data_IF_383756321677
#
_entry.id   IF_383756321677
#
_cell.length_a   1.000
_cell.length_b   1.000
_cell.length_c   1.000
_cell.angle_alpha   90.00
_cell.angle_beta   90.00
_cell.angle_gamma   90.00
#
_symmetry.space_group_name_H-M   'P 1'
#
loop_
_entity.id
_entity.type
_entity.pdbx_description
1 polymer ?
#
# COMPACT_ATOMS: atom_id res chain seq x y z
N UNK A 1 7.97 1.48 13.19
CA UNK A 1 8.23 0.03 13.15
C UNK A 1 9.52 -0.36 14.02
N UNK A 2 9.80 -1.76 13.24
CA UNK A 2 11.08 -2.55 13.71
C UNK A 2 11.90 -1.94 12.93
N UNK A 3 12.14 -1.51 11.68
CA UNK A 3 13.32 -0.82 11.16
C UNK A 3 14.33 -2.03 10.24
N UNK A 4 13.06 -2.96 10.17
CA UNK A 4 14.15 -4.05 9.14
C UNK A 4 14.64 -3.29 7.89
N UNK A 5 15.68 -3.57 7.24
CA UNK A 5 16.34 -3.95 5.87
C UNK A 5 15.01 -4.57 5.10
N UNK A 6 15.45 -4.38 3.57
CA UNK A 6 14.98 -5.12 2.56
C UNK A 6 14.93 -7.16 2.83
N UNK A 7 16.42 -7.21 3.19
CA UNK A 7 16.96 -8.28 3.55
C UNK A 7 16.57 -9.06 4.17
N UNK A 8 16.03 -8.54 5.43
CA UNK A 8 15.36 -9.22 6.90
C UNK A 8 14.26 -9.40 6.40
N UNK A 9 13.40 -8.63 5.65
CA UNK A 9 12.39 -8.73 4.87
C UNK A 9 11.72 -10.12 4.37
N UNK A 10 13.10 -10.67 3.35
CA UNK A 10 12.81 -11.49 2.46
C UNK A 10 12.86 -12.82 3.37
N UNK A 11 14.01 -12.68 4.42
CA UNK A 11 14.13 -13.56 5.19
C UNK A 11 12.61 -13.89 5.82
N UNK A 12 11.75 -13.31 5.85
CA UNK A 12 10.47 -13.35 6.97
C UNK A 12 9.57 -13.38 6.06
N UNK A 13 9.57 -13.01 4.64
CA UNK A 13 8.36 -13.47 3.73
C UNK A 13 8.94 -14.88 3.34
N UNK A 14 10.18 -15.41 2.75
CA UNK A 14 10.23 -17.05 2.58
C UNK A 14 9.85 -17.69 3.40
N UNK A 15 9.95 -17.58 5.03
CA UNK A 15 9.42 -19.07 5.84
C UNK A 15 8.04 -18.70 5.74
N UNK A 16 7.39 -17.54 6.03
CA UNK A 16 6.21 -17.73 5.76
C UNK A 16 5.33 -18.05 4.56
N UNK A 17 6.00 -17.91 3.52
CA UNK A 17 5.34 -18.22 2.25
C UNK A 17 5.43 -19.55 2.08
N UNK A 18 6.55 -20.42 2.67
CA UNK A 18 6.68 -21.81 2.60
C UNK A 18 5.09 -22.38 3.39
N UNK A 19 4.75 -21.58 4.48
CA UNK A 19 3.48 -22.06 5.21
C UNK A 19 2.44 -22.20 4.62
N UNK A 20 1.83 -20.93 3.97
CA UNK A 20 1.15 -20.36 3.16
C UNK A 20 1.28 -18.96 2.30
N UNK A 21 1.33 -19.13 1.46
CA UNK A 21 1.66 -17.62 0.13
C UNK A 21 0.50 -16.73 0.89
N UNK A 22 -0.60 -17.16 0.40
CA UNK A 22 -2.22 -16.83 0.67
C UNK A 22 -1.89 -15.67 1.98
N UNK A 23 -1.78 -16.21 2.78
CA UNK A 23 -1.74 -15.97 4.89
C UNK A 23 -0.99 -14.47 4.55
N UNK A 24 0.67 -15.24 3.85
CA UNK A 24 1.37 -14.29 3.76
C UNK A 24 1.29 -13.18 3.08
N UNK A 25 0.83 -13.00 1.80
CA UNK A 25 0.50 -11.82 0.79
C UNK A 25 -0.49 -10.79 1.90
N UNK A 26 -1.31 -11.29 2.41
CA UNK A 26 -2.44 -10.65 3.55
C UNK A 26 -1.61 -9.96 4.64
N UNK A 27 -0.55 -10.36 5.24
CA UNK A 27 0.29 -9.78 6.33
C UNK A 27 1.07 -8.93 5.40
N UNK A 28 1.61 -9.51 4.58
CA UNK A 28 3.15 -8.49 3.81
C UNK A 28 2.29 -7.20 2.75
N UNK A 29 1.01 -7.33 2.39
CA UNK A 29 0.93 -6.53 1.50
C UNK A 29 0.47 -5.13 1.69
N UNK A 30 0.13 -4.78 3.25
CA UNK A 30 0.07 -3.02 3.90
C UNK A 30 1.40 -2.64 3.62
N UNK A 31 2.74 -3.62 3.21
CA UNK A 31 3.88 -2.68 3.44
C UNK A 31 3.68 -1.67 1.81
N UNK A 32 3.31 -2.62 1.31
CA UNK A 32 3.38 -2.10 -0.05
C UNK A 32 2.33 -0.67 -0.23
N UNK A 33 0.98 -0.31 0.64
CA UNK A 33 0.83 0.85 0.85
C UNK A 33 1.79 1.74 1.56
N UNK A 34 3.03 1.28 2.22
CA UNK A 34 3.86 1.97 3.33
C UNK A 34 4.79 2.73 2.91
N UNK A 35 5.63 1.61 1.96
CA UNK A 35 6.80 2.17 0.89
C UNK A 35 6.66 3.72 0.56
N UNK A 36 5.43 3.93 -0.24
CA UNK A 36 5.25 5.50 -0.67
C UNK A 36 5.20 6.98 0.15
N UNK A 37 4.96 6.69 1.45
CA UNK A 37 4.96 7.59 2.55
C UNK A 37 6.36 7.27 3.44
N UNK A 38 6.94 5.86 3.17
CA UNK A 38 8.29 6.05 3.67
C UNK A 38 9.54 6.98 2.81
N UNK A 39 9.21 6.51 1.42
CA UNK A 39 10.36 7.09 0.84
C UNK A 39 9.93 8.79 0.48
N UNK A 40 8.54 8.98 0.54
CA UNK A 40 8.54 10.46 -0.36
C UNK A 40 7.20 11.18 0.84
N UNK A 41 7.25 10.76 1.74
CA UNK A 41 6.12 11.33 2.79
C UNK A 41 6.95 12.08 3.37
N UNK A 42 6.19 13.80 3.80
CA UNK A 42 6.76 14.34 4.96
C UNK A 42 6.42 13.58 6.31
N UNK A 43 7.56 14.55 7.39
CA UNK A 43 7.18 14.05 8.60
C UNK A 43 5.80 14.14 9.52
N UNK A 44 4.71 14.76 8.63
CA UNK A 44 3.92 14.92 9.69
C UNK A 44 2.67 13.85 8.55
N UNK A 45 2.89 13.29 7.52
CA UNK A 45 2.25 12.21 6.68
C UNK A 45 3.01 11.34 7.16
N UNK A 46 4.27 10.77 7.70
CA UNK A 46 5.13 9.99 8.48
C UNK A 46 4.39 9.70 9.87
N UNK A 47 4.25 10.31 10.35
CA UNK A 47 3.98 10.37 11.94
C UNK A 47 2.37 9.85 11.98
N UNK A 48 1.64 10.47 11.24
CA UNK A 48 -0.04 9.93 10.72
C UNK A 48 0.03 9.05 10.79
N UNK A 49 0.34 8.77 9.86
CA UNK A 49 -0.08 7.01 8.16
C UNK A 49 1.07 5.62 9.02
N UNK A 50 1.91 6.02 9.03
CA UNK A 50 3.35 4.78 9.67
C UNK A 50 2.37 4.70 10.99
N UNK A 51 2.48 6.04 11.74
CA UNK A 51 2.28 5.49 13.45
C UNK A 51 1.08 5.34 13.37
N UNK A 52 -0.24 5.04 12.69
CA UNK A 52 -1.45 4.05 13.05
C UNK A 52 -1.43 2.80 12.67
N UNK A 53 -0.58 2.89 11.86
CA UNK A 53 -0.22 1.37 11.75
C UNK A 53 0.31 0.60 12.80
N UNK A 54 1.27 0.87 13.46
CA UNK A 54 1.73 0.73 14.17
C UNK A 54 1.50 0.54 15.81
N UNK A 55 0.22 1.40 15.84
CA UNK A 55 -0.33 1.49 17.12
C UNK A 55 -1.59 0.49 17.08
N UNK A 56 -2.48 0.30 16.17
CA UNK A 56 -3.15 -0.37 15.79
C UNK A 56 -3.28 -1.56 14.81
N UNK A 57 -4.04 -3.01 14.79
CA UNK A 57 -3.79 -3.49 13.73
C UNK A 57 -4.67 -3.43 12.61
N UNK A 58 -4.17 -2.06 11.52
CA UNK A 58 -4.39 -1.21 10.62
C UNK A 58 -4.21 -1.99 9.39
N UNK A 59 -4.97 -1.88 7.89
CA UNK A 59 -4.17 -2.50 6.97
C UNK A 59 -4.28 -1.67 6.11
N UNK A 60 -3.28 -1.18 4.84
CA UNK A 60 -3.07 -0.75 3.94
C UNK A 60 -2.71 -1.34 2.74
N UNK A 61 -3.48 -0.68 1.25
CA UNK A 61 -3.52 -1.09 0.28
C UNK A 61 -2.77 -0.03 -0.70
N UNK A 62 -2.03 -0.89 -2.12
CA UNK A 62 -1.57 -0.21 -3.27
C UNK A 62 -2.59 -0.06 -3.86
N UNK A 63 -3.19 1.22 -4.79
CA UNK A 63 -4.13 0.78 -5.43
C UNK A 63 -3.56 1.88 -6.75
N UNK A 64 -2.70 0.62 -7.51
CA UNK A 64 -2.69 1.51 -8.67
C UNK A 64 -3.08 0.90 -9.97
N UNK A 65 -3.38 -0.53 -9.92
CA UNK A 65 -4.12 -1.76 -11.60
C UNK A 65 -5.23 -0.87 -11.60
N UNK A 66 -5.84 -1.09 -12.90
CA UNK A 66 -7.02 -0.38 -13.55
C UNK A 66 -7.87 -1.36 -13.99
N UNK A 67 -9.04 -1.83 -14.50
CA UNK A 67 -9.57 -2.43 -15.36
C UNK A 67 -8.79 -2.32 -17.10
N UNK A 68 -8.93 -1.41 -17.14
CA UNK A 68 -7.85 -1.20 -18.27
C UNK A 68 -6.56 -1.05 -18.65
N UNK A 69 -5.88 -1.59 -17.51
CA UNK A 69 -4.24 -1.43 -17.39
C UNK A 69 -3.61 -2.08 -16.17
N UNK A 70 -2.65 -2.82 -16.23
CA UNK A 70 -1.86 -3.24 -15.19
C UNK A 70 -0.63 -2.59 -15.14
N UNK A 71 0.35 -3.46 -16.08
CA UNK A 71 1.30 -3.36 -16.70
C UNK A 71 2.00 -2.08 -17.24
N UNK A 72 1.20 -1.62 -18.18
CA UNK A 72 1.13 -0.45 -18.50
C UNK A 72 0.22 0.63 -17.10
N UNK A 73 1.54 1.18 -16.15
CA UNK A 73 1.09 1.86 -15.14
C UNK A 73 0.84 3.22 -15.68
N UNK A 74 1.52 3.84 -16.52
CA UNK A 74 1.40 5.36 -17.61
C UNK A 74 0.16 5.43 -18.12
N UNK A 75 -0.87 4.37 -18.28
CA UNK A 75 -2.36 4.18 -19.36
C UNK A 75 -2.97 4.06 -18.21
N UNK A 76 -3.05 4.54 -16.85
CA UNK A 76 -4.09 4.95 -15.83
C UNK A 76 -4.84 5.52 -16.19
N UNK A 77 -6.19 5.89 -15.86
CA UNK A 77 -7.76 6.37 -15.92
C UNK A 77 -7.72 7.08 -15.01
N UNK A 78 -7.65 6.57 -13.67
CA UNK A 78 -8.52 7.18 -12.76
C UNK A 78 -7.68 8.89 -12.84
N UNK A 79 -8.64 9.90 -12.39
CA UNK A 79 -7.86 11.43 -12.80
C UNK A 79 -8.31 11.70 -11.46
N UNK A 80 -7.06 12.88 -10.87
CA UNK A 80 -7.72 13.67 -9.62
C UNK A 80 -7.33 15.32 -10.08
N UNK A 81 -8.30 15.54 -10.12
CA UNK A 81 -8.51 17.44 -10.30
C UNK A 81 -8.55 17.94 -8.94
N UNK A 82 -7.55 19.03 -8.85
CA UNK A 82 -7.33 20.13 -8.08
C UNK A 82 -8.37 21.07 -7.97
N UNK A 83 -9.27 21.16 -6.38
CA UNK A 83 -10.45 22.25 -6.64
C UNK A 83 -10.21 22.66 -5.27
N UNK A 84 -9.64 23.72 -5.39
CA UNK A 84 -8.89 24.56 -3.91
C UNK A 84 -8.06 23.78 -3.54
N UNK A 85 -8.00 23.30 -2.14
CA UNK A 85 -7.49 23.07 -1.10
C UNK A 85 -7.28 21.44 -0.92
N UNK A 86 -8.49 20.81 -2.34
CA UNK A 86 -8.65 19.40 -2.23
C UNK A 86 -8.83 18.90 -3.33
N UNK A 87 -8.40 17.63 -3.74
CA UNK A 87 -8.05 17.15 -4.90
C UNK A 87 -9.22 16.38 -4.86
N UNK A 88 -10.14 16.22 -6.12
CA UNK A 88 -11.61 15.47 -6.52
C UNK A 88 -10.89 13.95 -6.99
N UNK A 89 -10.90 13.00 -6.73
CA UNK A 89 -10.74 11.50 -7.56
C UNK A 89 -11.77 10.94 -8.22
N UNK A 90 -11.57 10.45 -9.33
CA UNK A 90 -11.98 9.73 -10.43
C UNK A 90 -11.93 9.10 -11.12
N UNK A 91 -11.98 7.60 -11.14
CA UNK A 91 -11.93 6.17 -11.34
C UNK A 91 -12.19 4.86 -10.65
N UNK A 92 -11.58 3.78 -11.68
CA UNK A 92 -11.83 2.55 -10.80
C UNK A 92 -10.40 1.62 -10.82
N UNK A 93 -10.26 1.36 -9.87
CA UNK A 93 -9.10 0.12 -9.60
C UNK A 93 -9.60 -0.99 -9.74
N UNK A 94 -8.50 -1.96 -10.04
CA UNK A 94 -9.01 -3.63 -9.88
C UNK A 94 -7.83 -4.18 -9.28
N UNK A 95 -8.01 -5.60 -8.44
CA UNK A 95 -7.03 -6.54 -8.00
C UNK A 95 -6.34 -5.89 -7.00
N UNK A 96 -6.79 -4.93 -6.27
CA UNK A 96 -6.21 -4.55 -4.95
C UNK A 96 -6.11 -5.49 -3.72
N UNK A 97 -5.36 -5.86 -3.25
CA UNK A 97 -5.11 -6.92 -2.37
C UNK A 97 -4.99 -6.23 -1.56
N UNK A 98 -6.19 -6.54 -0.02
CA UNK A 98 -6.67 -5.89 0.91
C UNK A 98 -7.38 -4.75 0.53
N UNK A 99 -7.96 -4.65 -0.24
CA UNK A 99 -9.27 -3.35 -0.69
C UNK A 99 -10.28 -3.36 -0.53
N UNK A 100 -10.90 -4.21 0.21
CA UNK A 100 -12.01 -4.28 1.05
C UNK A 100 -11.80 -4.09 2.44
N UNK A 101 -10.97 -4.03 2.80
CA UNK A 101 -10.23 -3.85 4.61
C UNK A 101 -9.37 -3.04 4.98
N UNK A 102 -8.69 -2.32 4.32
CA UNK A 102 -7.60 -1.14 4.12
C UNK A 102 -8.16 -0.06 4.78
N UNK A 103 -8.09 0.84 5.82
CA UNK A 103 -8.40 2.02 6.18
C UNK A 103 -7.34 2.96 5.53
#
# INVERSE_FOLDING_TARGET
>A
GLGHNVFDDSLIVEEMSYACSGINIAIYSPKFGQIPVILAGNDAQKKKYLGRIVEEPLHASYCVTEPGGGSDVNGVKTKAVKKGDEWIMNGQKMWITSGGIAN
#
